data_IF_190211598564
#
_entry.id   IF_190211598564
#
_cell.length_a   1.000
_cell.length_b   1.000
_cell.length_c   1.000
_cell.angle_alpha   90.00
_cell.angle_beta   90.00
_cell.angle_gamma   90.00
#
_symmetry.space_group_name_H-M   'P 1'
#
loop_
_entity.id
_entity.type
_entity.pdbx_description
1 polymer ?
#
# COMPACT_ATOMS: atom_id res chain seq x y z
N UNK A 1 4.22 18.40 26.49
CA UNK A 1 3.30 18.16 25.56
C UNK A 1 2.81 17.06 24.92
N UNK A 2 2.03 15.66 24.69
CA UNK A 2 2.52 14.84 23.94
C UNK A 2 1.71 15.84 22.64
N UNK A 3 2.49 15.50 21.43
CA UNK A 3 2.53 15.75 19.85
C UNK A 3 1.03 15.26 20.03
N UNK A 4 -0.01 15.78 19.61
CA UNK A 4 -1.43 15.25 19.20
C UNK A 4 -1.09 14.77 17.60
N UNK A 5 -1.16 13.57 17.86
CA UNK A 5 -0.80 13.26 16.46
C UNK A 5 -2.27 13.82 15.90
N UNK A 6 -1.07 13.81 14.60
CA UNK A 6 -2.31 15.03 13.31
C UNK A 6 -3.18 13.63 12.34
N UNK A 7 -2.88 12.67 13.05
CA UNK A 7 -3.93 11.58 12.27
C UNK A 7 -4.65 10.76 13.29
N UNK A 8 -5.58 9.68 13.00
CA UNK A 8 -6.13 8.82 13.76
C UNK A 8 -6.13 7.28 13.20
N UNK A 9 -6.33 6.53 13.83
CA UNK A 9 -6.03 5.15 12.84
C UNK A 9 -7.54 5.13 12.62
N UNK A 10 -8.03 4.08 11.46
CA UNK A 10 -9.37 3.95 11.58
C UNK A 10 -9.68 2.93 12.70
N UNK A 11 -10.52 2.95 13.07
CA UNK A 11 -10.69 1.59 14.60
C UNK A 11 -11.03 0.30 13.52
N UNK A 12 -10.62 -0.55 14.37
CA UNK A 12 -10.77 -2.10 13.48
C UNK A 12 -12.26 -2.40 13.18
N UNK A 13 -13.06 -2.15 13.86
CA UNK A 13 -14.74 -2.52 13.74
C UNK A 13 -15.17 -1.48 12.60
N UNK A 14 -14.65 -0.33 12.05
CA UNK A 14 -15.00 0.37 11.50
C UNK A 14 -15.58 -0.08 10.31
N UNK A 15 -16.27 -0.32 9.35
CA UNK A 15 -16.94 -0.98 7.87
C UNK A 15 -16.35 -0.54 7.10
N UNK A 16 -15.37 -1.31 6.19
CA UNK A 16 -15.04 -0.83 4.69
C UNK A 16 -15.53 0.21 3.98
N UNK A 17 -15.06 1.23 3.65
CA UNK A 17 -15.96 2.03 2.82
C UNK A 17 -16.43 1.70 1.25
N UNK A 18 -16.76 1.85 0.69
CA UNK A 18 -17.60 1.09 -0.42
C UNK A 18 -16.28 1.82 -1.43
N UNK A 19 -16.18 0.55 -1.85
CA UNK A 19 -15.10 0.33 -2.78
C UNK A 19 -13.84 -0.46 -1.80
N UNK A 20 -13.25 -0.68 -1.13
CA UNK A 20 -12.71 -1.04 -0.13
C UNK A 20 -13.27 -2.92 -0.02
N UNK A 21 -12.23 -3.69 -0.48
CA UNK A 21 -12.55 -5.28 -0.11
C UNK A 21 -11.83 -5.87 0.60
N UNK A 22 -12.57 -6.55 1.55
CA UNK A 22 -11.53 -7.53 2.79
C UNK A 22 -11.21 -8.55 1.66
N UNK A 23 -9.73 -8.96 2.12
CA UNK A 23 -9.23 -10.01 1.59
C UNK A 23 -9.60 -11.52 2.32
N UNK A 24 -10.38 -12.30 1.86
CA UNK A 24 -10.64 -13.72 2.56
C UNK A 24 -10.32 -14.40 1.48
N UNK A 25 -9.01 -15.55 1.88
CA UNK A 25 -8.50 -16.69 0.88
C UNK A 25 -9.69 -17.43 1.06
N UNK A 26 -10.37 -18.21 0.47
CA UNK A 26 -10.96 -19.52 0.48
C UNK A 26 -10.35 -20.66 0.05
N UNK A 27 -9.03 -20.61 -0.95
CA UNK A 27 -8.41 -21.52 -1.06
C UNK A 27 -6.41 -21.44 -1.42
N UNK A 28 -6.06 -22.53 -1.10
CA UNK A 28 -4.83 -22.39 -1.09
C UNK A 28 -4.64 -23.06 -2.78
N UNK A 29 -3.63 -21.63 -3.37
CA UNK A 29 -3.13 -22.31 -4.21
C UNK A 29 -1.61 -22.22 -4.62
N UNK A 30 -0.53 -23.05 -4.44
CA UNK A 30 0.59 -23.91 -4.83
C UNK A 30 0.72 -23.36 -6.04
N UNK A 31 1.89 -22.05 -6.36
CA UNK A 31 2.74 -22.22 -7.32
C UNK A 31 3.69 -22.23 -7.45
N UNK A 32 4.57 -23.13 -8.22
CA UNK A 32 5.69 -23.30 -8.26
C UNK A 32 6.52 -22.09 -8.39
N UNK A 33 7.51 -22.27 -7.70
CA UNK A 33 8.61 -21.05 -7.52
C UNK A 33 10.04 -21.84 -8.92
N UNK A 34 10.29 -21.10 -9.29
CA UNK A 34 11.53 -21.14 -10.13
C UNK A 34 13.19 -21.01 -9.13
N UNK A 35 13.58 -22.32 -9.42
CA UNK A 35 15.05 -22.00 -8.26
C UNK A 35 15.83 -21.31 -9.01
N UNK A 36 15.78 -20.40 -10.50
CA UNK A 36 16.92 -19.77 -10.68
C UNK A 36 16.07 -18.37 -10.93
N UNK A 37 16.79 -17.28 -10.54
CA UNK A 37 16.54 -16.13 -10.79
C UNK A 37 16.65 -15.71 -12.78
N UNK A 38 15.55 -14.75 -12.73
CA UNK A 38 15.38 -14.66 -14.44
C UNK A 38 15.49 -13.23 -14.64
N UNK A 39 17.45 -12.93 -15.38
CA UNK A 39 17.96 -11.55 -15.23
C UNK A 39 16.79 -10.61 -16.02
N UNK A 40 16.55 -9.36 -15.69
CA UNK A 40 16.00 -8.56 -16.76
C UNK A 40 17.03 -7.95 -17.69
N UNK A 41 18.05 -7.94 -17.68
CA UNK A 41 19.26 -7.71 -18.83
C UNK A 41 19.50 -8.47 -19.63
N UNK A 42 20.77 -8.97 -19.32
CA UNK A 42 21.17 -10.28 -20.31
C UNK A 42 20.88 -11.52 -20.07
N UNK A 43 21.00 -12.26 -21.15
CA UNK A 43 20.47 -13.72 -21.14
C UNK A 43 21.28 -14.08 -20.05
N UNK A 44 20.95 -15.23 -19.29
CA UNK A 44 21.79 -16.37 -18.29
C UNK A 44 21.26 -17.81 -18.40
N UNK A 45 22.38 -19.03 -18.08
CA UNK A 45 21.67 -20.09 -18.41
C UNK A 45 20.98 -20.21 -16.98
N UNK A 46 19.58 -21.10 -17.60
CA UNK A 46 18.94 -21.54 -16.48
C UNK A 46 19.29 -22.60 -15.81
N UNK A 47 19.43 -22.92 -14.72
CA UNK A 47 20.08 -23.80 -14.01
C UNK A 47 18.85 -24.07 -12.74
N UNK A 48 18.62 -25.29 -12.71
CA UNK A 48 17.49 -26.07 -11.61
C UNK A 48 15.84 -25.39 -12.00
N UNK A 49 15.56 -26.57 -11.11
CA UNK A 49 13.92 -26.99 -11.05
C UNK A 49 13.49 -26.44 -10.28
N UNK A 50 11.70 -25.77 -10.04
CA UNK A 50 11.45 -25.74 -8.80
C UNK A 50 11.11 -26.40 -7.55
N UNK A 51 11.54 -26.26 -6.59
CA UNK A 51 11.61 -27.44 -5.53
C UNK A 51 10.01 -26.69 -4.44
N UNK A 52 10.11 -25.84 -4.84
CA UNK A 52 9.54 -24.56 -3.91
C UNK A 52 8.38 -24.11 -4.15
N UNK A 53 6.77 -24.21 -3.95
CA UNK A 53 5.92 -23.59 -4.04
C UNK A 53 5.83 -22.31 -3.33
N UNK A 54 4.91 -21.33 -3.62
CA UNK A 54 4.87 -19.94 -2.96
C UNK A 54 3.15 -20.22 -2.89
N UNK A 55 2.41 -19.96 -1.63
CA UNK A 55 0.86 -19.53 -1.33
C UNK A 55 0.83 -18.08 -1.76
N UNK A 56 0.45 -17.23 -2.54
CA UNK A 56 0.27 -16.34 -3.07
C UNK A 56 -0.54 -15.65 -1.61
N UNK A 57 -1.75 -16.20 -0.89
CA UNK A 57 -2.59 -15.95 0.02
C UNK A 57 -1.83 -15.73 1.48
N UNK A 58 -0.88 -16.36 1.51
CA UNK A 58 0.39 -16.36 2.41
C UNK A 58 1.12 -15.46 2.27
N UNK A 59 1.81 -14.72 0.88
CA UNK A 59 2.69 -14.07 0.04
C UNK A 59 2.08 -12.45 0.76
N UNK A 60 0.84 -12.45 0.20
CA UNK A 60 0.06 -11.48 -0.14
C UNK A 60 -0.67 -10.77 1.53
N UNK A 61 -0.22 -11.70 2.72
CA UNK A 61 -0.84 -11.55 3.96
C UNK A 61 -2.50 -11.47 4.01
N UNK A 62 -3.37 -12.38 2.93
CA UNK A 62 -3.92 -12.52 2.89
C UNK A 62 -5.07 -13.04 3.40
N UNK A 63 -4.13 -14.03 4.26
CA UNK A 63 -4.83 -14.89 5.91
C UNK A 63 -4.79 -13.62 7.07
N UNK A 64 -4.45 -12.89 6.86
CA UNK A 64 -4.41 -11.84 8.03
C UNK A 64 -5.87 -10.38 8.11
N UNK A 65 -6.63 -10.64 9.36
CA UNK A 65 -7.79 -10.37 9.06
C UNK A 65 -8.08 -8.67 8.54
N UNK A 66 -6.32 -7.97 9.10
CA UNK A 66 -6.42 -6.53 8.74
C UNK A 66 -6.29 -6.01 7.52
N UNK A 67 -5.94 -7.55 6.53
CA UNK A 67 -5.73 -7.13 5.20
C UNK A 67 -7.18 -6.29 4.28
N UNK A 68 -7.04 -5.82 3.64
CA UNK A 68 -8.18 -5.38 2.63
C UNK A 68 -7.08 -4.72 1.05
N UNK A 69 -7.85 -4.75 0.36
CA UNK A 69 -7.41 -4.64 -1.05
C UNK A 69 -8.55 -2.83 -1.54
N UNK A 70 -7.80 -2.50 -2.42
CA UNK A 70 -7.81 -1.13 -3.29
C UNK A 70 -7.17 -0.89 -4.33
N UNK A 71 -8.26 -0.60 -5.50
CA UNK A 71 -7.92 -0.33 -6.57
C UNK A 71 -7.39 1.38 -6.40
N UNK A 72 -6.26 1.74 -7.25
CA UNK A 72 -5.41 3.09 -7.27
C UNK A 72 -6.55 3.31 -8.44
N UNK A 73 -5.88 4.89 -8.26
CA UNK A 73 -6.53 6.00 -9.08
C UNK A 73 -5.65 6.71 -8.91
N UNK A 74 -5.46 7.29 -10.13
CA UNK A 74 -4.50 8.61 -10.63
C UNK A 74 -3.20 8.53 -10.88
N UNK A 75 -2.32 9.25 -11.12
CA UNK A 75 -0.99 9.19 -11.50
C UNK A 75 -0.34 9.88 -10.28
N UNK A 76 -0.38 9.86 -8.94
CA UNK A 76 0.43 10.53 -8.22
C UNK A 76 1.65 9.75 -7.51
N UNK A 77 1.51 8.64 -7.65
CA UNK A 77 2.51 7.50 -7.38
C UNK A 77 3.15 6.77 -8.27
N UNK A 78 3.23 7.71 -9.61
CA UNK A 78 4.05 6.44 -10.78
C UNK A 78 5.09 6.30 -10.04
N UNK A 79 5.96 7.18 -10.05
CA UNK A 79 7.29 7.09 -9.30
C UNK A 79 7.89 6.19 -8.58
N UNK A 80 6.63 6.03 -7.49
CA UNK A 80 6.83 4.43 -6.76
C UNK A 80 6.10 3.71 -7.04
N UNK A 81 5.74 3.36 -8.21
CA UNK A 81 5.78 2.08 -8.93
C UNK A 81 3.81 1.68 -9.08
N UNK A 82 3.14 2.70 -8.52
CA UNK A 82 1.76 2.67 -8.64
C UNK A 82 1.33 3.14 -9.54
N UNK A 83 0.65 2.88 -10.35
CA UNK A 83 0.18 2.77 -11.85
C UNK A 83 -1.79 3.08 -11.62
N UNK A 84 -2.49 4.10 -12.51
CA UNK A 84 -3.88 4.06 -12.12
C UNK A 84 -4.76 2.41 -12.82
N UNK A 85 -5.29 1.88 -11.87
CA UNK A 85 -5.77 0.63 -12.29
C UNK A 85 -4.93 -0.45 -10.97
N UNK A 86 -3.89 -0.39 -10.62
CA UNK A 86 -2.91 -1.20 -9.99
C UNK A 86 -4.37 -1.60 -8.89
N UNK A 87 -3.67 -2.85 -8.33
CA UNK A 87 -4.42 -3.23 -7.43
C UNK A 87 -3.44 -3.29 -6.03
N UNK A 88 -3.86 -2.98 -4.58
CA UNK A 88 -3.06 -2.25 -3.69
C UNK A 88 -3.29 -3.29 -2.67
N UNK A 89 -2.42 -4.12 -2.17
CA UNK A 89 -2.72 -4.86 -0.58
C UNK A 89 -2.66 -4.07 0.58
N UNK A 90 -3.32 -3.83 1.11
CA UNK A 90 -3.10 -3.03 2.55
C UNK A 90 -3.44 -3.49 4.11
N UNK A 91 -2.51 -3.17 4.91
CA UNK A 91 -2.83 -4.04 6.46
C UNK A 91 -2.95 -2.38 6.92
N UNK A 92 -4.19 -2.96 7.49
CA UNK A 92 -4.94 -1.95 8.62
C UNK A 92 -4.02 -1.45 9.88
N UNK A 93 -3.33 -2.97 10.53
CA UNK A 93 -2.83 -3.47 11.82
C UNK A 93 -1.83 -2.12 11.97
N UNK A 94 -1.03 -2.02 10.57
CA UNK A 94 0.20 -1.21 11.11
C UNK A 94 -0.15 0.39 11.05
N UNK A 95 0.42 0.67 12.29
CA UNK A 95 1.01 2.18 12.23
C UNK A 95 2.14 2.93 11.04
N UNK A 96 1.29 3.51 10.52
CA UNK A 96 2.47 4.44 9.44
C UNK A 96 3.50 4.85 9.85
N UNK A 97 4.87 4.59 9.48
CA UNK A 97 5.82 5.16 9.36
C UNK A 97 6.73 6.04 8.30
N UNK A 98 7.66 7.37 8.84
CA UNK A 98 8.37 7.89 7.28
C UNK A 98 8.62 6.77 6.68
N UNK A 99 8.51 7.35 5.18
CA UNK A 99 8.36 6.39 4.21
C UNK A 99 7.28 5.27 3.63
N UNK A 100 6.86 4.94 4.42
CA UNK A 100 5.79 4.24 4.35
C UNK A 100 4.35 4.76 3.23
N UNK A 101 3.71 4.13 2.33
CA UNK A 101 3.06 4.46 1.25
C UNK A 101 1.48 4.12 2.01
N UNK A 102 0.81 5.16 2.16
CA UNK A 102 -0.27 4.66 2.71
C UNK A 102 -1.73 5.13 2.62
N UNK A 103 -2.50 4.44 2.89
CA UNK A 103 -4.40 4.94 2.06
C UNK A 103 -4.77 6.11 3.27
N UNK A 104 -4.75 7.05 3.20
CA UNK A 104 -4.92 8.27 4.13
C UNK A 104 -6.89 8.85 3.69
N UNK A 105 -7.71 9.36 4.37
CA UNK A 105 -8.36 9.73 4.25
C UNK A 105 -8.88 11.04 4.90
N UNK A 106 -9.00 11.99 4.27
CA UNK A 106 -8.89 13.46 4.20
C UNK A 106 -10.50 14.08 4.30
N UNK A 107 -10.69 14.39 5.37
CA UNK A 107 -11.92 15.19 4.71
C UNK A 107 -13.09 14.33 3.95
N UNK A 108 -13.46 12.65 4.12
CA UNK A 108 -14.34 11.74 3.45
C UNK A 108 -13.68 11.37 2.06
N UNK A 109 -12.44 11.67 1.57
CA UNK A 109 -12.07 11.52 0.37
C UNK A 109 -10.58 10.79 0.61
N UNK A 110 -10.01 10.09 -0.38
CA UNK A 110 -9.11 8.87 0.20
C UNK A 110 -8.43 9.02 -0.87
N UNK A 111 -7.04 8.83 -0.42
CA UNK A 111 -5.86 9.01 -1.23
C UNK A 111 -4.75 8.20 -0.66
N UNK A 112 -3.95 8.22 -1.49
CA UNK A 112 -2.66 6.94 -1.54
C UNK A 112 -1.42 8.16 -1.73
N UNK A 113 -0.08 8.15 -0.64
CA UNK A 113 0.76 9.02 -0.92
C UNK A 113 1.56 8.25 0.05
N UNK A 114 2.72 8.50 -0.71
CA UNK A 114 3.90 8.39 0.62
C UNK A 114 3.85 9.17 2.22
N UNK A 115 3.93 8.47 3.49
CA UNK A 115 3.54 9.30 4.34
C UNK A 115 5.40 9.44 5.18
N UNK A 116 5.30 10.97 5.19
CA UNK A 116 6.40 11.39 5.60
C UNK A 116 6.38 12.41 6.99
N UNK A 117 7.22 12.10 7.19
CA UNK A 117 7.61 13.56 9.17
C UNK A 117 8.43 14.29 8.81
N UNK A 118 8.04 15.82 8.68
CA UNK A 118 9.07 16.51 9.14
C UNK A 118 10.33 16.49 10.69
N UNK A 119 10.80 17.32 10.17
CA UNK A 119 12.18 17.37 11.78
C UNK A 119 11.54 18.08 12.94
N UNK A 120 9.93 18.53 13.18
CA UNK A 120 9.73 18.62 14.16
C UNK A 120 8.36 17.26 14.72
N UNK A 121 8.02 16.74 14.01
CA UNK A 121 7.16 15.24 14.08
C UNK A 121 5.55 15.50 13.34
N UNK A 122 5.86 16.87 12.61
CA UNK A 122 4.35 16.77 11.56
C UNK A 122 4.55 16.14 10.10
N UNK A 123 3.41 14.76 10.29
CA UNK A 123 3.72 14.25 9.13
C UNK A 123 2.80 15.13 8.19
N UNK A 124 3.21 14.51 6.86
CA UNK A 124 2.46 15.36 5.57
C UNK A 124 2.86 14.14 4.46
N UNK A 125 2.04 14.12 3.64
CA UNK A 125 1.41 13.41 2.26
C UNK A 125 2.38 13.76 1.58
N UNK A 126 3.14 13.22 0.84
CA UNK A 126 4.39 13.09 -0.47
C UNK A 126 3.85 12.39 -2.16
N UNK A 127 3.57 13.52 -2.63
CA UNK A 127 2.95 12.53 -3.90
C UNK A 127 4.59 12.12 -4.42
N UNK A 128 4.73 11.13 -5.73
CA UNK A 128 5.81 10.23 -6.34
C UNK A 128 5.23 10.33 -7.81
N UNK A 129 5.50 11.60 -8.32
CA UNK A 129 5.24 11.85 -9.77
C UNK A 129 5.57 13.19 -10.26
N UNK A 130 6.14 12.72 -11.19
CA UNK A 130 6.73 13.94 -12.27
C UNK A 130 5.94 14.59 -13.47
N UNK A 131 4.66 13.59 -13.77
CA UNK A 131 3.52 13.90 -14.75
C UNK A 131 2.89 15.46 -14.37
N UNK A 132 2.75 15.69 -13.63
CA UNK A 132 1.71 17.09 -13.12
C UNK A 132 2.49 17.07 -11.23
N UNK A 133 2.31 18.88 -11.37
CA UNK A 133 2.55 19.61 -10.51
C UNK A 133 1.55 19.16 -9.06
N UNK A 134 1.69 18.21 -8.44
CA UNK A 134 1.48 17.88 -7.54
C UNK A 134 2.19 17.96 -6.06
N UNK A 135 1.04 18.79 -4.85
CA UNK A 135 1.89 18.93 -4.00
C UNK A 135 1.90 18.20 -2.79
N UNK A 136 3.06 18.61 -2.15
CA UNK A 136 3.07 17.85 -0.61
C UNK A 136 1.11 18.12 0.04
N UNK A 137 0.93 17.41 0.89
CA UNK A 137 -0.60 17.69 1.43
C UNK A 137 -0.14 17.50 3.20
N UNK A 138 -0.33 18.89 3.60
CA UNK A 138 0.13 18.93 4.92
C UNK A 138 -1.54 19.06 5.91
N UNK A 139 -1.52 18.64 7.01
CA UNK A 139 -2.87 18.43 7.90
C UNK A 139 -3.06 20.24 8.16
N UNK A 140 -4.34 20.82 7.94
CA UNK A 140 -4.66 21.55 8.47
C UNK A 140 -5.65 22.04 9.81
N UNK A 141 -5.72 22.48 10.49
CA UNK A 141 -6.64 22.77 12.19
C UNK A 141 -8.27 22.01 11.73
N UNK A 142 -8.60 22.27 10.39
CA UNK A 142 -9.84 22.12 10.07
C UNK A 142 -10.30 20.67 9.43
N UNK A 143 -8.58 20.38 9.46
CA UNK A 143 -8.82 18.58 8.59
C UNK A 143 -8.54 17.29 9.19
N UNK A 144 -9.94 16.35 9.21
CA UNK A 144 -9.48 15.18 9.72
C UNK A 144 -8.82 14.20 8.97
N UNK A 145 -7.93 13.73 9.65
CA UNK A 145 -7.03 12.76 8.95
C UNK A 145 -7.40 11.19 9.30
N UNK A 146 -7.78 10.05 8.55
CA UNK A 146 -7.96 8.48 9.18
C UNK A 146 -6.73 7.64 8.24
N UNK A 147 -6.22 6.97 9.25
CA UNK A 147 -5.35 6.64 8.25
C UNK A 147 -6.17 4.99 7.97
N UNK A 148 -6.24 4.32 7.40
CA UNK A 148 -6.53 3.49 6.73
C UNK A 148 -6.12 2.07 6.60
N UNK A 149 -4.65 2.37 6.34
CA UNK A 149 -3.30 1.59 6.63
C UNK A 149 -2.32 1.36 5.85
N UNK A 150 -1.23 0.84 6.04
CA UNK A 150 0.21 0.69 4.94
C UNK A 150 0.00 -0.06 3.46
N UNK A 151 0.90 0.17 2.69
CA UNK A 151 0.27 -0.28 1.58
C UNK A 151 1.59 -1.09 1.51
N UNK A 152 1.14 -2.31 1.32
CA UNK A 152 2.10 -3.79 1.09
C UNK A 152 2.36 -4.18 0.07
N UNK A 153 1.87 -4.52 -0.70
CA UNK A 153 1.90 -5.04 -1.83
C UNK A 153 0.95 -3.87 -3.31
N UNK A 154 1.95 -3.89 -4.21
CA UNK A 154 1.20 -2.96 -5.69
C UNK A 154 1.25 -4.69 -6.44
N UNK A 155 -0.30 -4.86 -6.90
CA UNK A 155 -0.08 -6.07 -8.00
C UNK A 155 -0.81 -5.44 -9.23
N UNK A 156 -0.08 -5.79 -10.46
CA UNK A 156 -0.03 -5.21 -11.77
C UNK A 156 -0.32 -5.90 -12.78
N UNK A 157 -1.80 -5.60 -13.33
CA UNK A 157 -1.70 -6.69 -14.25
C UNK A 157 -1.06 -6.10 -15.89
N UNK A 158 -0.08 -7.27 -16.58
CA UNK A 158 0.18 -5.98 -17.93
C UNK A 158 -0.46 -6.60 -19.16
#
# INVERSE_FOLDING_TARGET
MPLQSHYTMAPANTPLPEGLTPIHPTTHAAVPLAFSEVQAGFPSPAEGYAEKAIDFNEMLEGTHPATFAIRARGESMTEAGISDGDLLVVDRSRHPRAGDIVVMQINNEFTVKRFMEKPDGTPYLHPESRLHDFKDIVPSEFEEWICFGVVRHIIKTL
#
